data_IF_642584021110
#
_entry.id   IF_642584021110
#
_cell.length_a   1.000
_cell.length_b   1.000
_cell.length_c   1.000
_cell.angle_alpha   90.00
_cell.angle_beta   90.00
_cell.angle_gamma   90.00
#
_symmetry.space_group_name_H-M   'P 1'
#
loop_
_entity.id
_entity.type
_entity.pdbx_description
1 polymer ?
#
# COMPACT_ATOMS: atom_id res chain seq x y z
N UNK A 1 -49.18 19.30 6.34
CA UNK A 1 -47.45 19.23 7.22
C UNK A 1 -46.75 20.03 5.99
N UNK A 2 -46.47 21.20 6.31
CA UNK A 2 -45.52 21.95 5.22
C UNK A 2 -44.13 21.84 5.72
N UNK A 3 -43.54 21.47 4.44
CA UNK A 3 -42.24 21.00 4.70
C UNK A 3 -41.16 22.34 5.02
N UNK A 4 -40.47 21.94 5.98
CA UNK A 4 -39.63 23.00 6.71
C UNK A 4 -38.49 23.23 5.79
N UNK A 5 -38.32 24.61 5.31
CA UNK A 5 -37.25 24.64 4.40
C UNK A 5 -35.90 24.56 5.18
N UNK A 6 -35.26 24.07 4.94
CA UNK A 6 -33.67 23.73 5.90
C UNK A 6 -33.17 24.97 5.26
N UNK A 7 -32.63 25.99 6.38
CA UNK A 7 -31.52 27.28 5.88
C UNK A 7 -30.46 26.87 5.33
N UNK A 8 -29.95 27.78 4.84
CA UNK A 8 -28.80 27.33 3.61
C UNK A 8 -27.53 27.08 4.80
N UNK A 9 -27.84 27.61 5.77
CA UNK A 9 -26.58 27.78 6.98
C UNK A 9 -26.60 26.32 7.75
N UNK A 10 -27.65 25.98 7.99
CA UNK A 10 -27.82 24.56 8.24
C UNK A 10 -27.59 23.55 7.23
N UNK A 11 -27.48 23.44 6.10
CA UNK A 11 -27.39 22.47 4.83
C UNK A 11 -25.80 23.07 4.64
N UNK A 12 -24.61 24.10 5.05
CA UNK A 12 -23.41 24.13 4.36
C UNK A 12 -22.95 23.45 6.07
N UNK A 13 -23.36 23.58 7.48
CA UNK A 13 -22.50 23.15 8.39
C UNK A 13 -22.34 21.34 8.40
N UNK A 14 -24.22 20.86 7.61
CA UNK A 14 -23.87 19.64 7.72
C UNK A 14 -22.83 19.34 6.58
N UNK A 15 -23.05 19.67 5.26
CA UNK A 15 -22.07 19.52 4.15
C UNK A 15 -20.28 19.69 5.14
N UNK A 16 -20.03 20.10 5.86
CA UNK A 16 -18.56 20.30 6.64
C UNK A 16 -18.82 18.91 7.35
N UNK A 17 -19.61 18.55 8.08
CA UNK A 17 -19.29 17.36 8.72
C UNK A 17 -19.09 15.63 7.68
N UNK A 18 -20.01 15.96 6.62
CA UNK A 18 -19.83 14.56 5.48
C UNK A 18 -18.19 15.32 5.07
N UNK A 19 -17.92 16.32 4.73
CA UNK A 19 -16.56 16.47 4.41
C UNK A 19 -15.62 16.22 5.30
N UNK A 20 -15.64 16.34 6.25
CA UNK A 20 -14.97 15.85 7.32
C UNK A 20 -14.80 14.25 7.83
N UNK A 21 -15.57 13.89 7.82
CA UNK A 21 -16.20 12.06 7.96
C UNK A 21 -15.50 11.34 6.33
N UNK A 22 -15.68 12.15 5.16
CA UNK A 22 -14.69 11.63 3.81
C UNK A 22 -13.83 11.24 4.02
N UNK A 23 -12.65 12.78 4.32
CA UNK A 23 -11.63 12.44 5.10
C UNK A 23 -10.63 11.49 5.50
N UNK A 24 -11.83 11.68 7.09
CA UNK A 24 -11.17 10.63 8.33
C UNK A 24 -10.97 9.58 7.22
N UNK A 25 -12.28 9.25 6.10
CA UNK A 25 -12.18 7.74 5.87
C UNK A 25 -11.23 7.68 4.64
N UNK A 26 -10.93 8.18 4.07
CA UNK A 26 -9.43 8.89 3.00
C UNK A 26 -8.68 8.43 4.02
N UNK A 27 -8.15 8.69 4.80
CA UNK A 27 -7.18 8.85 5.44
C UNK A 27 -6.47 7.23 6.19
N UNK A 28 -8.18 7.18 6.89
CA UNK A 28 -7.45 5.59 7.29
C UNK A 28 -7.61 4.17 5.96
N UNK A 29 -8.49 4.52 5.17
CA UNK A 29 -8.31 3.45 3.99
C UNK A 29 -6.84 3.73 3.10
N UNK A 30 -5.96 5.32 3.10
CA UNK A 30 -4.79 5.04 2.84
C UNK A 30 -4.27 4.47 3.67
N UNK A 31 -3.89 4.30 5.27
CA UNK A 31 -3.23 3.91 5.85
C UNK A 31 -3.63 2.17 5.88
N UNK A 32 -4.68 1.91 5.91
CA UNK A 32 -4.64 0.37 4.95
C UNK A 32 -4.19 0.06 4.05
N UNK A 33 -4.39 0.92 2.65
CA UNK A 33 -3.49 0.78 1.47
C UNK A 33 -2.13 0.67 1.80
N UNK A 34 -1.42 1.57 2.52
CA UNK A 34 0.52 1.47 2.80
C UNK A 34 0.23 0.10 3.42
N UNK A 35 0.09 -0.40 4.52
CA UNK A 35 0.33 -1.70 4.90
C UNK A 35 0.52 -2.98 4.59
N UNK A 36 -0.98 -3.04 3.55
CA UNK A 36 -1.01 -3.81 2.19
C UNK A 36 0.22 -3.66 1.69
N UNK A 37 0.84 -2.85 0.87
CA UNK A 37 2.00 -2.40 0.32
C UNK A 37 3.32 -2.97 1.14
N UNK A 38 3.71 -2.53 2.50
CA UNK A 38 4.09 -2.54 3.07
C UNK A 38 4.44 -4.88 3.52
N UNK A 39 3.23 -4.95 3.26
CA UNK A 39 3.44 -6.93 3.57
C UNK A 39 3.44 -7.57 2.37
N UNK A 40 3.08 -6.85 1.48
CA UNK A 40 3.16 -7.66 -0.41
C UNK A 40 4.43 -7.32 0.09
N UNK A 41 6.01 -6.56 -0.24
CA UNK A 41 6.94 -6.37 0.17
C UNK A 41 7.64 -7.31 0.57
N UNK A 42 7.14 -7.70 2.96
CA UNK A 42 7.72 -8.40 3.42
C UNK A 42 7.37 -9.95 2.87
N UNK A 43 6.07 -10.43 2.14
CA UNK A 43 6.21 -11.27 1.65
C UNK A 43 7.23 -11.60 0.38
N UNK A 44 7.17 -10.86 -0.24
CA UNK A 44 8.48 -11.20 -1.48
C UNK A 44 9.69 -11.05 -1.07
N UNK A 45 9.91 -10.51 0.13
CA UNK A 45 11.58 -10.84 0.92
C UNK A 45 11.38 -11.92 1.30
N UNK A 46 10.51 -12.39 1.89
CA UNK A 46 10.65 -13.65 2.42
C UNK A 46 10.50 -14.69 1.77
N UNK A 47 9.59 -14.99 0.48
CA UNK A 47 9.55 -15.95 -0.91
C UNK A 47 11.19 -15.71 -1.43
N UNK A 48 11.53 -14.33 -1.06
CA UNK A 48 13.00 -14.86 -1.85
C UNK A 48 13.74 -15.29 -1.07
N UNK A 49 13.95 -15.37 0.45
CA UNK A 49 14.89 -15.48 1.36
C UNK A 49 14.97 -17.35 1.14
N UNK A 50 13.42 -17.35 1.77
CA UNK A 50 13.13 -18.47 1.12
C UNK A 50 13.89 -19.12 0.21
N UNK A 51 13.25 -19.04 -0.98
CA UNK A 51 14.33 -19.40 -2.64
C UNK A 51 15.27 -19.70 -2.52
N UNK A 52 16.11 -18.48 -2.06
CA UNK A 52 17.41 -18.79 -1.52
C UNK A 52 18.22 -19.75 -0.88
N UNK A 53 17.43 -19.98 0.32
CA UNK A 53 17.87 -21.09 1.30
C UNK A 53 17.54 -22.41 0.72
N UNK A 54 16.70 -22.81 -0.24
CA UNK A 54 16.39 -23.78 -0.63
C UNK A 54 17.05 -24.20 -1.86
N UNK A 55 17.85 -23.02 -2.39
CA UNK A 55 19.16 -22.92 -4.02
C UNK A 55 20.50 -23.34 -3.40
N UNK A 56 21.13 -24.40 -3.89
CA UNK A 56 22.15 -24.35 -3.75
C UNK A 56 23.16 -23.16 -4.38
N UNK A 57 22.40 -22.11 -4.42
CA UNK A 57 23.52 -20.75 -5.12
C UNK A 57 24.13 -20.08 -3.93
N UNK A 58 25.03 -19.75 -4.71
CA UNK A 58 25.72 -19.25 -3.16
C UNK A 58 25.65 -17.34 -3.28
N UNK A 59 25.59 -16.36 -2.47
CA UNK A 59 25.14 -15.11 -2.13
C UNK A 59 25.87 -14.60 -3.22
N UNK A 60 27.29 -14.71 -3.72
CA UNK A 60 27.86 -13.85 -4.72
C UNK A 60 27.34 -14.33 -5.97
N UNK A 61 26.76 -15.61 -6.11
CA UNK A 61 26.21 -15.67 -7.07
C UNK A 61 24.59 -15.15 -7.09
N UNK A 62 24.01 -15.24 -6.75
CA UNK A 62 23.04 -14.30 -7.01
C UNK A 62 23.34 -12.92 -6.85
N UNK A 63 24.08 -12.34 -6.28
CA UNK A 63 24.32 -10.75 -6.01
C UNK A 63 24.77 -10.83 -7.45
N UNK A 64 25.47 -10.89 -8.47
CA UNK A 64 26.18 -11.13 -9.71
C UNK A 64 25.17 -10.95 -10.48
N UNK A 65 24.11 -12.04 -10.38
CA UNK A 65 23.05 -12.29 -11.40
C UNK A 65 22.05 -10.97 -11.39
N UNK A 66 21.45 -10.41 -9.51
CA UNK A 66 20.92 -9.35 -9.66
C UNK A 66 21.51 -7.98 -9.68
N UNK A 67 22.72 -7.88 -10.19
CA UNK A 67 23.55 -6.42 -10.44
C UNK A 67 23.58 -6.47 -12.20
N UNK A 68 23.07 -7.55 -12.50
CA UNK A 68 23.34 -7.18 -14.34
C UNK A 68 25.03 -7.71 -14.55
N UNK A 69 25.49 -8.37 -13.85
CA UNK A 69 26.94 -8.60 -14.12
C UNK A 69 26.68 -9.82 -14.88
N UNK A 70 25.77 -10.47 -15.93
CA UNK A 70 25.99 -11.64 -16.77
C UNK A 70 27.31 -11.14 -17.81
N UNK A 71 28.57 -12.01 -16.86
CA UNK A 71 29.61 -12.90 -17.63
C UNK A 71 28.91 -14.00 -18.07
N UNK A 72 28.39 -14.39 -19.32
CA UNK A 72 28.03 -15.54 -19.86
C UNK A 72 29.53 -16.62 -19.79
N UNK A 73 29.87 -16.74 -18.93
CA UNK A 73 30.67 -18.22 -18.69
C UNK A 73 29.94 -19.28 -19.10
N UNK A 74 30.00 -18.93 -21.08
CA UNK A 74 29.90 -20.65 -21.20
C UNK A 74 31.43 -20.59 -22.23
#
# INVERSE_FOLDING_TARGET
MARRSVPIEEKIESQKEVVSKAKDRYENELDKLEKLVQKRDELRSKELMEAFARSERSFEEVMRFLSGNEVDDE
#
